data_IF_703189341584
#
_entry.id   IF_703189341584
#
_cell.length_a   1.000
_cell.length_b   1.000
_cell.length_c   1.000
_cell.angle_alpha   90.00
_cell.angle_beta   90.00
_cell.angle_gamma   90.00
#
_symmetry.space_group_name_H-M   'P 1'
#
loop_
_entity.id
_entity.type
_entity.pdbx_description
1 polymer ?
#
# COMPACT_ATOMS: atom_id res chain seq x y z
N UNK A 1 -1.66 36.05 -16.82
CA UNK A 1 -0.68 35.37 -16.40
C UNK A 1 -1.14 34.98 -14.81
N UNK A 2 -1.96 35.34 -13.65
CA UNK A 2 -1.72 35.24 -12.39
C UNK A 2 -3.11 33.96 -12.79
N UNK A 3 -4.00 33.80 -13.62
CA UNK A 3 -4.75 32.93 -13.87
C UNK A 3 -4.32 31.55 -14.45
N UNK A 4 -3.54 31.45 -15.15
CA UNK A 4 -2.55 30.46 -15.92
C UNK A 4 -1.41 29.68 -15.05
N UNK A 5 -0.45 30.52 -13.68
CA UNK A 5 0.00 29.99 -12.85
C UNK A 5 -0.50 28.75 -11.87
N UNK A 6 -2.44 29.33 -11.58
CA UNK A 6 -3.27 28.35 -10.93
C UNK A 6 -3.52 27.58 -11.45
N UNK A 7 -3.71 27.36 -12.81
CA UNK A 7 -4.38 26.04 -13.80
C UNK A 7 -2.90 25.56 -13.76
N UNK A 8 -1.60 25.81 -13.97
CA UNK A 8 -0.66 24.51 -13.96
C UNK A 8 -0.14 24.18 -12.82
N UNK A 9 -0.43 24.86 -11.19
CA UNK A 9 -0.56 24.44 -9.83
C UNK A 9 -1.40 23.39 -9.63
N UNK A 10 -2.74 23.94 -10.15
CA UNK A 10 -4.15 22.96 -9.95
C UNK A 10 -3.83 21.16 -10.77
N UNK A 11 -3.09 21.55 -11.83
CA UNK A 11 -2.77 20.58 -12.81
C UNK A 11 -1.57 19.02 -12.37
N UNK A 12 -0.28 19.91 -11.71
CA UNK A 12 0.75 19.51 -11.11
C UNK A 12 0.27 19.02 -9.84
N UNK A 13 -0.36 19.42 -9.07
CA UNK A 13 -1.26 18.51 -7.85
C UNK A 13 -1.91 17.35 -8.33
N UNK A 14 -2.88 17.29 -9.53
CA UNK A 14 -3.46 16.20 -9.96
C UNK A 14 -2.62 15.28 -10.68
N UNK A 15 -1.54 15.68 -10.91
CA UNK A 15 -0.66 14.53 -11.38
C UNK A 15 0.14 13.96 -10.50
N UNK A 16 0.36 14.85 -9.48
CA UNK A 16 1.21 14.61 -8.41
C UNK A 16 0.64 13.49 -7.46
N UNK A 17 -0.92 13.44 -7.26
CA UNK A 17 -1.70 12.29 -6.79
C UNK A 17 -2.30 11.24 -7.30
N UNK A 18 -2.21 11.28 -9.14
CA UNK A 18 -1.96 10.08 -9.83
C UNK A 18 -1.44 9.37 -9.74
N UNK A 19 -0.01 10.08 -9.37
CA UNK A 19 1.27 9.49 -9.24
C UNK A 19 2.09 8.58 -8.50
N UNK A 20 1.44 9.13 -7.37
CA UNK A 20 1.42 7.95 -5.91
C UNK A 20 0.30 7.45 -5.66
N UNK A 21 -0.93 7.50 -6.55
CA UNK A 21 -1.57 6.29 -6.53
C UNK A 21 -0.91 4.92 -6.99
N UNK A 22 -0.42 5.50 -8.55
CA UNK A 22 -0.20 5.03 -9.60
C UNK A 22 1.47 3.64 -8.58
N UNK A 23 2.15 4.36 -8.05
CA UNK A 23 3.38 3.81 -7.14
C UNK A 23 3.05 3.38 -6.08
N UNK A 24 2.28 3.45 -5.20
CA UNK A 24 1.28 2.69 -4.16
C UNK A 24 0.72 1.35 -4.82
N UNK A 25 0.15 1.44 -5.47
CA UNK A 25 -0.27 0.60 -6.38
C UNK A 25 0.59 -0.80 -7.07
N UNK A 26 1.65 -0.09 -7.73
CA UNK A 26 2.92 -0.86 -7.84
C UNK A 26 3.90 -1.61 -7.33
N UNK A 27 4.05 -0.75 -6.16
CA UNK A 27 4.50 -1.60 -4.82
C UNK A 27 3.65 -2.51 -4.17
N UNK A 28 2.69 -2.28 -4.24
CA UNK A 28 1.57 -3.45 -3.27
C UNK A 28 1.14 -4.85 -3.85
N UNK A 29 1.34 -4.67 -5.40
CA UNK A 29 1.49 -5.79 -6.37
C UNK A 29 2.84 -6.08 -6.20
N UNK A 30 3.73 -5.32 -6.32
CA UNK A 30 4.83 -6.37 -5.90
C UNK A 30 5.11 -7.22 -5.24
N UNK A 31 4.77 -6.81 -3.81
CA UNK A 31 5.00 -7.22 -2.13
C UNK A 31 3.60 -8.58 -2.64
N UNK A 32 2.49 -8.19 -3.40
CA UNK A 32 2.07 -9.79 -3.47
C UNK A 32 2.17 -10.92 -4.02
N UNK A 33 3.12 -10.01 -5.00
CA UNK A 33 3.27 -11.22 -6.33
C UNK A 33 4.58 -11.79 -5.12
N UNK A 34 5.28 -11.59 -4.41
CA UNK A 34 6.34 -12.12 -4.26
C UNK A 34 6.19 -12.73 -2.46
N UNK A 35 4.77 -11.87 -2.06
CA UNK A 35 4.86 -13.10 -0.94
C UNK A 35 3.64 -13.54 -0.45
N UNK A 36 2.71 -13.60 -1.16
CA UNK A 36 1.51 -14.35 -1.39
C UNK A 36 1.51 -15.45 -1.83
N UNK A 37 1.59 -16.69 -1.53
CA UNK A 37 1.62 -18.37 -2.05
C UNK A 37 0.56 -18.76 -3.51
N UNK A 38 -0.92 -17.88 -3.23
CA UNK A 38 -1.34 -17.90 -4.19
C UNK A 38 -2.10 -16.64 -4.96
N UNK A 39 -1.08 -15.79 -5.08
CA UNK A 39 -0.80 -14.92 -5.87
C UNK A 39 -1.29 -14.74 -7.14
N UNK A 40 -1.37 -16.10 -8.28
CA UNK A 40 -1.95 -16.21 -9.31
C UNK A 40 -3.18 -16.90 -9.42
N UNK A 41 -3.86 -17.19 -8.11
CA UNK A 41 -5.20 -17.86 -8.18
C UNK A 41 -5.92 -16.64 -7.44
N UNK A 42 -5.52 -15.47 -6.85
CA UNK A 42 -6.72 -14.42 -7.09
C UNK A 42 -7.10 -13.70 -8.56
N UNK A 43 -8.25 -13.18 -7.81
CA UNK A 43 -9.13 -12.24 -8.99
C UNK A 43 -9.49 -10.71 -8.40
N UNK A 44 -9.97 -10.17 -9.37
CA UNK A 44 -10.72 -9.01 -8.50
C UNK A 44 -10.24 -7.97 -8.36
N UNK A 45 -8.76 -8.06 -8.21
CA UNK A 45 -8.08 -6.95 -7.20
C UNK A 45 -8.56 -5.68 -7.42
N UNK A 46 -9.01 -4.81 -6.68
CA UNK A 46 -9.69 -3.61 -6.11
C UNK A 46 -8.88 -2.74 -5.21
N UNK A 47 -8.52 -1.50 -5.41
CA UNK A 47 -7.95 -0.63 -4.78
C UNK A 47 -8.48 0.50 -4.24
N UNK A 48 -8.63 0.59 -3.07
CA UNK A 48 -8.82 2.40 -2.31
C UNK A 48 -7.93 3.13 -2.90
N UNK A 49 -8.34 4.44 -2.46
CA UNK A 49 -7.55 5.56 -2.74
C UNK A 49 -6.06 5.33 -1.47
N UNK A 50 -5.04 5.83 -2.07
CA UNK A 50 -4.00 5.98 -0.92
C UNK A 50 -4.15 7.21 0.18
N UNK A 51 -3.75 6.80 0.86
CA UNK A 51 -4.13 7.81 2.26
C UNK A 51 -2.79 7.85 2.90
N UNK A 52 -2.73 8.91 4.11
CA UNK A 52 -1.99 8.86 5.22
C UNK A 52 -2.25 8.26 6.31
N UNK A 53 -1.64 7.71 7.16
CA UNK A 53 -1.83 7.60 8.31
C UNK A 53 -1.05 8.13 9.95
N UNK A 54 -0.97 8.92 10.59
CA UNK A 54 -0.23 10.00 11.61
C UNK A 54 0.68 8.74 12.08
N UNK A 55 0.25 8.50 12.84
CA UNK A 55 1.44 7.66 13.64
C UNK A 55 1.29 6.34 14.05
N UNK A 56 1.76 5.09 13.32
CA UNK A 56 1.47 3.30 13.78
C UNK A 56 2.86 3.10 14.84
N UNK A 57 2.46 3.00 16.12
CA UNK A 57 3.33 2.74 16.92
C UNK A 57 4.48 1.53 16.49
N UNK A 58 6.00 1.29 16.87
CA UNK A 58 6.66 0.10 16.42
C UNK A 58 6.11 -0.88 16.66
N UNK A 59 5.82 -1.23 18.01
CA UNK A 59 5.12 -2.36 18.75
C UNK A 59 3.62 -2.61 18.45
N UNK A 60 3.01 -2.06 17.58
CA UNK A 60 1.85 -2.42 16.34
C UNK A 60 2.68 -2.61 15.00
N UNK A 61 3.51 -2.28 14.15
CA UNK A 61 4.24 -2.69 13.62
C UNK A 61 4.34 -4.07 13.47
N UNK A 62 5.51 -4.45 14.72
CA UNK A 62 5.78 -5.76 14.65
C UNK A 62 4.55 -6.72 15.32
N UNK A 63 3.83 -6.72 15.82
CA UNK A 63 2.60 -7.30 16.23
C UNK A 63 1.62 -7.60 14.46
N UNK A 64 1.88 -6.51 13.85
CA UNK A 64 1.32 -6.97 12.27
C UNK A 64 2.22 -7.98 11.69
N UNK A 65 4.07 -7.76 11.31
CA UNK A 65 4.60 -8.67 10.93
C UNK A 65 4.53 -9.87 11.31
N UNK A 66 4.74 -9.96 13.08
CA UNK A 66 4.34 -11.28 12.94
C UNK A 66 2.93 -11.80 12.82
N UNK A 67 2.05 -11.19 13.10
CA UNK A 67 0.68 -11.66 12.58
C UNK A 67 0.47 -12.68 11.40
N UNK A 68 0.66 -11.72 10.21
CA UNK A 68 0.55 -11.76 9.05
C UNK A 68 -0.51 -11.63 8.82
N UNK A 69 -1.08 -12.62 7.63
CA UNK A 69 -2.52 -12.73 7.11
C UNK A 69 -2.38 -13.99 6.61
N UNK A 70 -3.63 -14.42 6.10
CA UNK A 70 -3.56 -15.51 5.47
C UNK A 70 -3.52 -15.64 3.56
N UNK A 71 -3.31 -16.58 3.17
CA UNK A 71 -2.64 -16.83 2.00
C UNK A 71 -1.21 -16.26 1.71
N UNK A 72 -0.84 -15.10 2.96
CA UNK A 72 0.75 -15.15 2.34
C UNK A 72 1.65 -15.53 3.46
N UNK A 73 2.87 -16.08 2.84
CA UNK A 73 3.94 -16.75 3.35
C UNK A 73 4.47 -16.41 4.79
N UNK A 74 4.99 -16.88 5.87
CA UNK A 74 5.54 -16.41 6.88
C UNK A 74 7.22 -16.11 6.74
N UNK A 75 7.57 -15.43 7.18
CA UNK A 75 9.16 -15.26 7.56
C UNK A 75 9.41 -14.29 6.46
N UNK A 76 8.26 -13.20 6.06
CA UNK A 76 8.49 -12.13 5.51
C UNK A 76 9.81 -11.12 5.93
N UNK A 77 10.66 -10.71 4.67
CA UNK A 77 11.40 -9.42 5.41
C UNK A 77 10.76 -8.43 5.02
N UNK A 78 11.08 -7.79 6.31
CA UNK A 78 10.28 -6.26 5.70
C UNK A 78 11.42 -4.83 5.56
N UNK A 79 11.21 -3.70 5.27
CA UNK A 79 12.68 -2.61 5.41
C UNK A 79 12.08 -1.88 6.90
N UNK A 80 13.19 -1.45 7.22
CA UNK A 80 13.62 -0.61 8.56
C UNK A 80 12.61 0.31 8.49
N UNK A 81 11.65 0.69 9.90
CA UNK A 81 10.45 1.13 10.05
C UNK A 81 11.04 2.92 9.74
N UNK A 82 9.95 3.39 9.07
CA UNK A 82 10.63 4.67 8.99
C UNK A 82 10.26 5.73 10.04
N UNK A 83 10.84 7.07 10.16
CA UNK A 83 10.11 7.86 10.92
C UNK A 83 9.04 8.45 10.53
N UNK A 84 7.70 9.04 10.97
CA UNK A 84 7.19 9.84 10.91
C UNK A 84 5.75 9.53 10.04
N UNK A 85 4.62 9.79 9.36
CA UNK A 85 4.19 9.41 8.48
C UNK A 85 4.33 8.05 7.82
N UNK A 86 3.06 7.00 7.62
CA UNK A 86 3.07 6.34 6.52
C UNK A 86 1.97 6.23 5.25
N UNK A 87 2.00 5.65 4.10
CA UNK A 87 1.08 5.76 3.63
C UNK A 87 0.14 4.50 3.19
N UNK A 88 -1.33 4.52 3.21
CA UNK A 88 -1.44 3.05 3.73
C UNK A 88 -2.60 2.78 2.14
N UNK A 89 -2.83 1.47 1.75
CA UNK A 89 -3.55 0.94 0.67
C UNK A 89 -4.11 0.02 0.63
N UNK A 90 -5.51 -0.19 0.66
CA UNK A 90 -6.26 -0.97 0.80
C UNK A 90 -6.05 -1.78 -0.68
N UNK A 91 -6.30 -3.12 -0.51
CA UNK A 91 -6.76 -4.03 -1.67
C UNK A 91 -7.35 -4.90 -1.47
N UNK A 92 -8.66 -5.04 -2.05
CA UNK A 92 -9.51 -6.20 -1.59
C UNK A 92 -9.66 -7.03 -3.31
N UNK A 93 -9.89 -8.03 -2.73
CA UNK A 93 -9.60 -9.22 -4.02
C UNK A 93 -10.36 -10.37 -3.82
N UNK A 94 -10.43 -11.63 -4.45
CA UNK A 94 -11.35 -12.96 -4.54
C UNK A 94 -10.76 -14.01 -4.63
N UNK A 95 -10.68 -14.87 -3.72
CA UNK A 95 -10.17 -16.24 -3.47
C UNK A 95 -11.21 -17.48 -3.30
N UNK A 96 -10.89 -18.25 -4.24
CA UNK A 96 -12.27 -19.08 -3.73
C UNK A 96 -13.31 -19.17 -3.60
N UNK A 97 -13.93 -17.56 -4.54
CA UNK A 97 -15.27 -17.13 -4.37
C UNK A 97 -15.18 -16.53 -2.83
N UNK A 98 -14.56 -16.07 -2.42
CA UNK A 98 -14.33 -15.18 -1.05
C UNK A 98 -14.08 -14.14 -1.32
N UNK A 99 -14.11 -12.99 -0.62
CA UNK A 99 -13.86 -11.62 -0.92
C UNK A 99 -12.88 -11.69 0.33
N UNK A 100 -12.22 -11.05 -0.04
CA UNK A 100 -10.94 -10.39 0.98
C UNK A 100 -10.25 -9.12 0.83
N UNK A 101 -9.93 -8.96 2.15
CA UNK A 101 -9.22 -7.17 2.22
C UNK A 101 -7.71 -7.51 2.90
N UNK A 102 -6.93 -6.49 2.27
CA UNK A 102 -5.31 -6.26 3.22
C UNK A 102 -5.53 -5.29 3.36
N UNK A 103 -5.10 -4.53 3.98
CA UNK A 103 -4.15 -2.92 4.41
C UNK A 103 -2.89 -3.23 4.36
N UNK A 104 -2.37 -2.74 3.49
CA UNK A 104 -0.20 -2.70 2.99
C UNK A 104 -0.20 -0.98 3.84
N UNK A 105 0.91 -0.92 4.33
CA UNK A 105 1.45 0.31 5.34
C UNK A 105 2.75 0.44 4.51
N UNK A 106 3.09 1.79 3.74
CA UNK A 106 4.05 1.98 2.80
C UNK A 106 5.04 3.04 3.37
N UNK A 107 6.54 3.12 3.04
CA UNK A 107 7.53 4.25 3.20
C UNK A 107 6.45 5.48 2.68
N UNK A 108 7.03 6.18 3.10
CA UNK A 108 6.86 7.97 2.44
C UNK A 108 7.57 7.82 0.74
N UNK A 109 8.42 7.39 0.71
CA UNK A 109 8.63 7.06 -1.00
C UNK A 109 7.91 6.21 -1.59
N UNK A 110 7.05 5.51 -1.07
CA UNK A 110 5.67 4.43 -1.83
C UNK A 110 6.94 3.62 -2.50
N UNK A 111 8.18 3.19 -1.71
CA UNK A 111 8.66 2.04 -2.52
C UNK A 111 8.51 0.73 -2.00
N UNK A 112 8.06 0.56 -0.60
CA UNK A 112 8.25 -0.61 0.44
C UNK A 112 7.34 -0.57 1.27
N UNK A 113 6.75 -2.04 1.64
CA UNK A 113 5.75 -2.61 2.16
C UNK A 113 6.75 -2.64 3.39
N UNK A 114 5.83 -1.81 4.95
CA UNK A 114 6.47 -1.40 6.20
C UNK A 114 5.78 -2.28 6.94
N UNK A 115 4.39 -2.67 6.90
CA UNK A 115 4.12 -3.82 7.79
C UNK A 115 2.39 -4.12 6.29
N UNK A 116 1.52 -5.07 7.16
CA UNK A 116 0.05 -4.90 6.41
C UNK A 116 -0.51 -6.04 7.38
N UNK A 117 -1.78 -5.76 6.98
CA UNK A 117 -2.74 -6.76 8.12
C UNK A 117 -3.92 -6.98 7.12
#
# INVERSE_FOLDING_TARGET
>A
MRVRNIILGGLALLLASCGQQYKAEKTVKAFVEENMEVADKISGRDFADVGTTRHISDSLIQVMRHRGAPLFKQGISYAKVPQGELFFLRMRFIHEGDTLQNTFYLNQELTEVVAFK
#
